data_IF_340103068053
#
_entry.id   IF_340103068053
#
_cell.length_a   1.000
_cell.length_b   1.000
_cell.length_c   1.000
_cell.angle_alpha   90.00
_cell.angle_beta   90.00
_cell.angle_gamma   90.00
#
_symmetry.space_group_name_H-M   'P 1'
#
loop_
_entity.id
_entity.type
_entity.pdbx_description
1 polymer ?
#
# COMPACT_ATOMS: atom_id res chain seq x y z
N UNK A 1 -29.27 -60.29 11.69
CA UNK A 1 -28.67 -58.94 10.46
C UNK A 1 -27.14 -58.87 11.11
N UNK A 2 -26.17 -59.59 9.70
CA UNK A 2 -25.10 -60.08 10.07
C UNK A 2 -24.00 -58.67 9.76
N UNK A 3 -23.00 -58.81 10.25
CA UNK A 3 -22.28 -57.51 10.85
C UNK A 3 -20.93 -58.29 9.88
N UNK A 4 -20.64 -57.35 8.41
CA UNK A 4 -19.41 -57.54 7.71
C UNK A 4 -17.81 -57.58 8.33
N UNK A 5 -17.06 -58.42 8.44
CA UNK A 5 -15.60 -58.11 8.84
C UNK A 5 -14.98 -57.02 7.71
N UNK A 6 -15.08 -55.51 8.13
CA UNK A 6 -14.21 -54.76 7.69
C UNK A 6 -12.20 -55.43 7.45
N UNK A 7 -11.87 -55.51 6.45
CA UNK A 7 -10.56 -55.66 5.66
C UNK A 7 -9.44 -54.27 6.24
N UNK A 8 -8.31 -54.76 6.66
CA UNK A 8 -7.41 -54.17 6.96
C UNK A 8 -6.18 -53.86 5.45
N UNK A 9 -6.69 -52.80 5.28
CA UNK A 9 -5.60 -52.21 4.11
C UNK A 9 -4.15 -51.72 5.11
N UNK A 10 -3.01 -52.59 4.61
CA UNK A 10 -1.88 -52.21 4.71
C UNK A 10 -1.28 -50.75 4.50
N UNK A 11 -0.23 -50.65 5.42
CA UNK A 11 0.44 -49.10 5.56
C UNK A 11 1.39 -49.28 4.49
N UNK A 12 1.66 -48.28 3.60
CA UNK A 12 3.09 -47.77 2.74
C UNK A 12 4.36 -47.67 3.67
N UNK A 13 5.34 -48.70 3.36
CA UNK A 13 6.42 -47.73 3.95
C UNK A 13 7.16 -46.67 3.11
N UNK A 14 7.78 -45.96 4.11
CA UNK A 14 8.75 -44.84 3.51
C UNK A 14 9.63 -45.34 3.17
N UNK A 15 9.74 -45.20 1.55
CA UNK A 15 11.21 -44.88 0.74
C UNK A 15 11.72 -43.52 1.01
N UNK A 16 13.07 -43.81 0.91
CA UNK A 16 14.16 -42.34 0.56
C UNK A 16 13.95 -41.19 1.50
N UNK A 17 14.86 -41.81 2.72
CA UNK A 17 15.90 -40.47 3.05
C UNK A 17 16.58 -39.78 2.11
N UNK A 18 16.80 -38.68 2.15
CA UNK A 18 17.85 -38.23 0.96
C UNK A 18 19.18 -38.29 1.73
N UNK A 19 20.59 -38.19 0.93
CA UNK A 19 21.81 -38.27 1.22
C UNK A 19 22.80 -37.45 2.05
N UNK A 20 23.35 -37.85 3.07
CA UNK A 20 23.46 -36.64 4.13
C UNK A 20 24.44 -35.81 3.30
N UNK A 21 24.53 -34.86 3.32
CA UNK A 21 25.62 -33.43 3.01
C UNK A 21 26.72 -33.89 3.88
N UNK A 22 28.23 -33.82 3.18
CA UNK A 22 29.44 -34.10 3.51
C UNK A 22 29.21 -32.71 4.66
N UNK A 23 30.17 -32.85 6.18
CA UNK A 23 30.56 -31.60 6.67
C UNK A 23 31.98 -31.06 6.03
N UNK A 24 31.58 -29.82 5.69
CA UNK A 24 32.97 -29.46 5.12
C UNK A 24 33.93 -28.98 5.92
N UNK A 25 34.81 -29.69 6.79
CA UNK A 25 36.12 -29.68 7.57
C UNK A 25 36.30 -28.37 7.15
N UNK A 26 36.58 -27.16 8.06
CA UNK A 26 37.61 -26.05 8.47
C UNK A 26 38.36 -26.08 8.76
N UNK A 27 39.74 -26.18 7.73
CA UNK A 27 40.72 -26.07 7.47
C UNK A 27 41.57 -25.27 7.92
N UNK A 28 41.91 -24.27 9.43
CA UNK A 28 42.46 -23.22 9.78
C UNK A 28 43.97 -23.47 9.17
N UNK A 29 44.35 -22.27 8.19
CA UNK A 29 45.72 -21.95 7.84
C UNK A 29 45.82 -20.84 7.31
N UNK A 30 46.87 -20.41 8.60
CA UNK A 30 47.29 -18.84 9.23
C UNK A 30 48.48 -18.25 8.13
N UNK A 31 47.96 -17.54 6.72
CA UNK A 31 49.46 -16.95 6.60
C UNK A 31 49.44 -15.38 6.89
N UNK A 32 50.65 -15.28 6.68
CA UNK A 32 50.62 -13.47 7.21
C UNK A 32 50.44 -12.74 5.92
N UNK A 33 49.92 -11.13 6.47
CA UNK A 33 50.94 -9.65 6.34
C UNK A 33 51.67 -9.53 4.95
N UNK A 34 50.87 -9.19 3.90
CA UNK A 34 51.43 -8.06 2.82
C UNK A 34 50.97 -6.79 2.78
N UNK A 35 50.82 -5.63 2.96
CA UNK A 35 50.08 -4.71 3.13
C UNK A 35 51.22 -3.54 2.15
N UNK A 36 50.67 -3.03 1.03
CA UNK A 36 50.41 -1.90 0.16
C UNK A 36 50.27 -1.02 -0.02
N UNK A 37 50.97 0.37 0.28
CA UNK A 37 50.68 1.61 0.88
C UNK A 37 50.41 2.21 -0.51
N UNK A 38 49.76 3.76 -0.74
CA UNK A 38 49.26 4.24 -1.91
C UNK A 38 49.67 4.93 -2.99
N UNK A 39 49.27 4.41 -4.17
CA UNK A 39 49.97 5.33 -5.26
C UNK A 39 48.32 5.98 -5.77
N UNK A 40 48.52 7.74 -5.66
CA UNK A 40 47.72 8.68 -6.02
C UNK A 40 46.64 8.28 -7.46
N UNK A 41 46.35 9.98 -7.70
CA UNK A 41 45.00 10.08 -8.48
C UNK A 41 45.08 10.35 -9.79
N UNK A 42 44.26 9.79 -10.66
CA UNK A 42 44.29 10.24 -11.86
C UNK A 42 43.05 10.78 -12.50
N UNK A 43 42.72 12.20 -13.12
CA UNK A 43 42.13 13.11 -13.43
C UNK A 43 41.81 12.26 -14.72
N UNK A 44 40.24 12.47 -15.44
CA UNK A 44 40.37 12.74 -16.74
C UNK A 44 40.38 14.51 -17.29
N UNK A 45 41.21 14.87 -17.90
CA UNK A 45 41.78 16.05 -17.92
C UNK A 45 40.20 16.26 -19.79
N UNK A 46 40.28 17.48 -19.68
CA UNK A 46 39.50 18.29 -20.68
C UNK A 46 40.69 18.13 -22.00
N UNK A 47 39.58 17.96 -22.73
CA UNK A 47 39.92 17.85 -24.24
C UNK A 47 38.76 19.24 -24.97
N UNK A 48 39.54 20.47 -25.02
CA UNK A 48 39.51 21.70 -25.97
C UNK A 48 40.37 21.08 -27.81
N UNK A 49 39.30 20.62 -28.55
CA UNK A 49 39.78 21.34 -29.88
C UNK A 49 38.99 22.56 -30.74
N UNK A 50 40.01 23.58 -30.79
CA UNK A 50 39.38 24.34 -31.60
C UNK A 50 40.11 24.47 -32.73
N UNK A 51 39.84 25.38 -33.90
CA UNK A 51 39.96 26.14 -35.26
C UNK A 51 39.38 24.69 -36.54
N UNK A 52 39.08 25.53 -37.52
CA UNK A 52 38.85 26.77 -37.84
C UNK A 52 39.11 26.61 -39.69
N UNK A 53 38.68 26.62 -40.69
CA UNK A 53 38.31 26.83 -41.78
C UNK A 53 37.12 27.24 -42.63
N UNK A 54 36.02 28.14 -43.11
CA UNK A 54 37.14 29.02 -44.14
C UNK A 54 36.93 28.43 -45.65
N UNK A 55 35.37 28.71 -45.83
CA UNK A 55 35.02 28.49 -47.42
C UNK A 55 33.93 29.57 -47.56
N UNK A 56 34.34 30.39 -48.47
CA UNK A 56 33.02 31.36 -49.04
C UNK A 56 33.08 30.75 -50.50
N UNK A 57 31.46 30.17 -50.37
CA UNK A 57 30.87 30.11 -51.81
C UNK A 57 29.29 30.65 -51.73
N UNK A 58 29.10 31.36 -53.01
CA UNK A 58 28.43 32.37 -53.29
C UNK A 58 27.71 31.82 -54.43
N UNK A 59 26.54 31.46 -54.20
CA UNK A 59 25.37 30.58 -55.00
C UNK A 59 23.72 30.67 -54.53
N UNK A 60 22.67 30.64 -55.48
CA UNK A 60 22.47 32.15 -56.21
C UNK A 60 20.92 32.29 -55.38
N UNK A 61 20.60 33.30 -54.94
CA UNK A 61 18.94 33.70 -54.44
C UNK A 61 17.66 33.07 -55.51
N UNK A 62 17.05 32.15 -54.82
CA UNK A 62 15.72 32.30 -54.86
C UNK A 62 14.46 32.60 -53.75
N UNK A 63 13.70 33.02 -54.43
CA UNK A 63 12.56 33.83 -53.43
C UNK A 63 11.60 32.84 -52.34
N UNK A 64 11.75 33.79 -51.26
CA UNK A 64 10.40 33.92 -50.34
C UNK A 64 9.52 32.52 -50.00
N UNK A 65 9.57 31.64 -49.17
CA UNK A 65 8.62 31.26 -48.42
C UNK A 65 8.89 30.82 -46.69
N UNK A 66 9.11 32.07 -46.00
CA UNK A 66 9.84 31.79 -44.52
C UNK A 66 8.88 32.31 -43.68
N UNK A 67 7.65 32.09 -43.58
CA UNK A 67 6.80 32.56 -42.80
C UNK A 67 5.23 32.05 -42.49
N UNK A 68 5.54 31.03 -42.09
CA UNK A 68 4.31 29.44 -42.52
C UNK A 68 4.45 28.48 -41.08
N UNK A 69 5.62 28.22 -40.81
CA UNK A 69 5.95 27.40 -39.35
C UNK A 69 5.60 27.06 -38.26
N UNK A 70 5.05 28.65 -37.98
CA UNK A 70 5.25 28.89 -36.65
C UNK A 70 3.49 28.88 -35.66
N UNK A 71 2.41 28.27 -36.78
CA UNK A 71 1.15 28.28 -36.37
C UNK A 71 0.78 27.09 -36.31
N UNK A 72 1.27 25.88 -36.30
CA UNK A 72 1.12 24.21 -36.51
C UNK A 72 1.19 24.32 -34.65
N UNK A 73 2.04 25.25 -33.67
CA UNK A 73 2.16 24.80 -32.80
C UNK A 73 0.61 25.01 -31.67
N UNK A 74 -0.39 26.29 -31.99
CA UNK A 74 -1.54 26.14 -31.20
C UNK A 74 -2.61 24.84 -31.32
N UNK A 75 -2.91 24.10 -32.52
CA UNK A 75 -3.78 23.59 -32.99
C UNK A 75 -3.21 21.99 -32.11
N UNK A 76 -2.12 21.37 -31.87
CA UNK A 76 -1.64 20.08 -31.37
C UNK A 76 -1.86 20.13 -30.31
N UNK A 77 -2.37 20.96 -29.09
CA UNK A 77 -2.85 21.46 -27.83
C UNK A 77 -4.25 21.08 -27.60
N UNK A 78 -5.06 21.16 -28.81
CA UNK A 78 -6.80 21.56 -28.91
C UNK A 78 -6.91 20.05 -28.37
N UNK A 79 -6.31 19.06 -29.82
CA UNK A 79 -6.74 17.67 -29.98
C UNK A 79 -6.49 17.33 -29.01
N UNK A 80 -4.80 17.25 -28.51
CA UNK A 80 -4.64 16.50 -26.86
C UNK A 80 -5.60 16.83 -25.79
N UNK A 81 -6.38 18.01 -25.58
CA UNK A 81 -6.96 18.42 -24.64
C UNK A 81 -8.21 17.35 -25.08
N UNK A 82 -8.85 17.28 -26.13
CA UNK A 82 -9.93 16.50 -26.67
C UNK A 82 -9.70 15.05 -26.41
N UNK A 83 -8.72 14.50 -26.99
CA UNK A 83 -8.34 13.18 -26.68
C UNK A 83 -8.15 12.61 -25.20
N UNK A 84 -7.77 13.84 -24.20
CA UNK A 84 -7.23 13.16 -23.01
C UNK A 84 -9.25 13.63 -22.30
N UNK A 85 -10.16 14.22 -22.79
CA UNK A 85 -11.26 15.06 -22.49
C UNK A 85 -12.27 13.15 -22.69
N UNK A 86 -12.12 13.03 -23.79
CA UNK A 86 -12.40 11.17 -24.38
C UNK A 86 -11.91 10.22 -23.40
N UNK A 87 -10.75 9.94 -22.99
CA UNK A 87 -10.64 9.48 -22.51
C UNK A 87 -11.18 9.07 -21.13
N UNK A 88 -10.61 10.20 -20.47
CA UNK A 88 -10.99 10.57 -19.07
C UNK A 88 -13.54 10.42 -19.24
N UNK A 89 -13.89 10.41 -20.16
CA UNK A 89 -15.08 10.42 -20.59
C UNK A 89 -15.26 8.63 -20.15
N UNK A 90 -14.83 7.66 -21.14
CA UNK A 90 -14.55 6.56 -20.95
C UNK A 90 -14.04 6.26 -19.70
N UNK A 91 -13.29 6.32 -19.30
CA UNK A 91 -13.03 5.74 -17.74
C UNK A 91 -13.84 6.17 -16.69
N UNK A 92 -14.42 7.18 -16.84
CA UNK A 92 -15.63 8.03 -15.54
C UNK A 92 -16.78 7.22 -16.18
N UNK A 93 -17.01 6.52 -17.23
CA UNK A 93 -17.90 5.77 -17.52
C UNK A 93 -17.83 3.90 -17.57
N UNK A 94 -16.67 3.29 -17.33
CA UNK A 94 -16.35 2.57 -16.91
C UNK A 94 -16.20 2.52 -15.26
N UNK A 95 -16.06 3.61 -14.75
CA UNK A 95 -16.13 3.14 -12.99
C UNK A 95 -17.84 3.24 -13.00
N UNK A 96 -18.49 3.89 -13.79
CA UNK A 96 -20.01 3.98 -12.77
C UNK A 96 -20.53 2.80 -13.55
N UNK A 97 -19.85 1.99 -14.34
CA UNK A 97 -20.67 0.85 -15.14
C UNK A 97 -20.04 -0.60 -13.83
N UNK A 98 -18.73 -0.39 -13.00
CA UNK A 98 -17.83 -1.21 -12.65
C UNK A 98 -17.10 -2.32 -13.36
N UNK A 99 -16.81 -3.36 -12.49
CA UNK A 99 -16.08 -4.62 -13.35
C UNK A 99 -16.88 -4.96 -14.58
N UNK A 100 -16.95 -4.33 -15.48
CA UNK A 100 -17.22 -4.76 -17.48
C UNK A 100 -15.86 -5.51 -17.45
N UNK A 101 -16.50 -6.33 -18.18
CA UNK A 101 -15.57 -7.93 -19.41
C UNK A 101 -14.77 -6.57 -20.33
N UNK A 102 -15.56 -5.91 -20.97
CA UNK A 102 -14.62 -4.76 -21.94
C UNK A 102 -13.92 -3.50 -21.05
N UNK A 103 -13.57 -3.83 -20.67
CA UNK A 103 -12.77 -2.20 -19.24
C UNK A 103 -11.35 -2.59 -19.81
N UNK A 104 -11.15 -3.78 -20.86
CA UNK A 104 -9.54 -4.01 -20.72
C UNK A 104 -9.45 -3.73 -22.42
N UNK A 105 -10.55 -3.91 -22.95
CA UNK A 105 -10.61 -3.43 -24.45
C UNK A 105 -10.50 -2.26 -24.79
N UNK A 106 -12.31 -1.41 -24.03
CA UNK A 106 -11.20 0.25 -23.72
C UNK A 106 -10.58 0.70 -23.16
N UNK A 107 -9.58 0.28 -22.14
CA UNK A 107 -8.22 0.67 -21.72
C UNK A 107 -7.33 0.73 -22.27
N UNK A 108 -7.27 -0.71 -23.50
CA UNK A 108 -6.06 -0.50 -24.56
C UNK A 108 -6.42 0.03 -25.48
N UNK A 109 -7.58 0.60 -25.97
CA UNK A 109 -8.05 1.20 -27.30
C UNK A 109 -7.68 2.88 -26.76
N UNK A 110 -8.43 3.49 -25.52
CA UNK A 110 -7.76 4.45 -24.47
C UNK A 110 -6.26 4.20 -24.95
N UNK A 111 -5.29 3.64 -24.47
CA UNK A 111 -3.81 3.60 -24.60
C UNK A 111 -3.20 3.88 -25.83
N UNK A 112 -3.68 3.31 -26.87
CA UNK A 112 -3.21 3.28 -28.55
C UNK A 112 -3.91 5.10 -28.45
N UNK A 113 -5.06 5.22 -28.57
CA UNK A 113 -5.18 6.95 -28.84
C UNK A 113 -4.36 7.68 -28.03
N UNK A 114 -3.90 7.90 -26.77
CA UNK A 114 -2.80 8.68 -25.87
C UNK A 114 -1.78 8.49 -26.74
N UNK A 115 -1.17 6.90 -27.14
CA UNK A 115 0.07 6.85 -27.68
C UNK A 115 0.26 7.57 -29.47
N UNK A 116 -0.78 7.68 -29.83
CA UNK A 116 -0.90 8.50 -31.03
C UNK A 116 -0.50 10.03 -30.85
N UNK A 117 -0.46 10.39 -29.76
CA UNK A 117 -0.63 11.90 -29.68
C UNK A 117 0.55 12.10 -28.59
N UNK A 118 1.26 11.49 -28.52
CA UNK A 118 2.52 11.10 -27.11
C UNK A 118 1.96 11.66 -25.90
N UNK A 119 0.48 11.64 -25.45
CA UNK A 119 0.27 11.48 -24.22
C UNK A 119 0.53 9.95 -22.87
N UNK A 120 0.77 10.26 -21.55
CA UNK A 120 0.90 9.34 -21.16
C UNK A 120 -0.30 8.65 -20.20
N UNK A 121 -1.08 7.94 -21.00
CA UNK A 121 -2.29 7.08 -20.37
C UNK A 121 -2.43 6.98 -18.80
N UNK A 122 -1.44 6.74 -18.22
CA UNK A 122 -0.78 6.66 -16.87
C UNK A 122 -1.30 8.12 -16.07
N UNK A 123 -0.39 8.53 -16.69
CA UNK A 123 -0.57 9.90 -16.27
C UNK A 123 -1.94 10.65 -16.38
N UNK A 124 -2.80 10.29 -17.11
CA UNK A 124 -4.45 10.89 -17.60
C UNK A 124 -5.21 10.19 -16.06
N UNK A 125 -5.29 9.17 -15.57
CA UNK A 125 -5.61 7.96 -15.09
C UNK A 125 -5.22 8.37 -13.57
N UNK A 126 -4.16 9.17 -13.33
CA UNK A 126 -4.07 9.46 -11.76
C UNK A 126 -4.55 10.63 -11.58
N UNK A 127 -5.14 11.57 -12.59
CA UNK A 127 -5.32 13.37 -12.42
C UNK A 127 -7.26 12.64 -11.52
N UNK A 128 -7.06 13.85 -10.77
CA UNK A 128 -8.22 14.19 -10.09
C UNK A 128 -9.78 14.41 -10.74
N UNK A 129 -10.34 13.94 -11.62
CA UNK A 129 -10.98 13.53 -12.74
C UNK A 129 -12.83 13.73 -12.22
N UNK A 130 -12.60 12.76 -11.44
CA UNK A 130 -14.22 12.95 -10.96
C UNK A 130 -14.44 13.25 -9.54
N UNK A 131 -15.48 14.08 -9.84
CA UNK A 131 -15.42 14.83 -8.23
C UNK A 131 -14.05 15.27 -7.38
N UNK A 132 -13.21 15.75 -8.23
CA UNK A 132 -11.64 15.77 -7.04
C UNK A 132 -11.22 14.41 -6.47
N UNK A 133 -11.52 13.43 -7.34
CA UNK A 133 -10.41 12.27 -6.66
C UNK A 133 -10.01 11.56 -8.27
N UNK A 134 -9.71 10.66 -8.08
CA UNK A 134 -8.80 9.46 -9.05
C UNK A 134 -9.91 8.92 -9.62
N UNK A 135 -9.92 8.35 -10.52
CA UNK A 135 -10.95 7.41 -11.09
C UNK A 135 -10.56 5.42 -10.31
N UNK A 136 -9.27 5.87 -9.85
CA UNK A 136 -9.03 4.30 -8.70
C UNK A 136 -9.69 4.31 -7.51
N UNK A 137 -9.73 5.55 -7.05
CA UNK A 137 -10.45 5.64 -5.65
C UNK A 137 -11.78 5.50 -5.71
N UNK A 138 -12.87 5.94 -6.84
CA UNK A 138 -14.28 6.25 -7.56
C UNK A 138 -14.41 4.28 -7.68
N UNK A 139 -13.32 3.46 -7.97
CA UNK A 139 -13.19 2.14 -8.82
C UNK A 139 -13.02 1.29 -6.87
N UNK A 140 -12.32 1.72 -6.10
CA UNK A 140 -12.17 1.23 -5.37
C UNK A 140 -13.42 1.46 -4.33
N UNK A 141 -14.53 2.17 -4.50
CA UNK A 141 -15.52 2.90 -3.78
C UNK A 141 -16.57 1.74 -4.40
N UNK A 142 -16.84 1.74 -5.25
CA UNK A 142 -18.01 1.01 -6.06
C UNK A 142 -17.26 -0.33 -6.50
N UNK A 143 -16.23 -1.34 -6.14
CA UNK A 143 -15.82 -2.38 -6.50
C UNK A 143 -17.30 -3.15 -5.70
N UNK A 144 -17.64 -4.29 -6.48
CA UNK A 144 -18.90 -5.35 -5.56
C UNK A 144 -17.59 -6.09 -5.71
N UNK A 145 -17.90 -7.25 -5.02
CA UNK A 145 -16.97 -8.22 -4.60
C UNK A 145 -16.55 -9.02 -5.76
N UNK A 146 -15.13 -9.15 -6.24
CA UNK A 146 -14.68 -9.54 -7.20
C UNK A 146 -15.65 -11.31 -7.34
N UNK A 147 -16.34 -10.99 -8.56
CA UNK A 147 -16.84 -12.30 -9.02
C UNK A 147 -15.52 -13.48 -9.69
N UNK A 148 -15.00 -14.64 -8.80
CA UNK A 148 -14.19 -15.50 -9.37
C UNK A 148 -13.88 -15.69 -10.76
N UNK A 149 -12.32 -15.39 -11.07
CA UNK A 149 -11.97 -15.46 -12.47
C UNK A 149 -12.08 -14.08 -13.43
N UNK A 150 -13.02 -13.36 -12.32
CA UNK A 150 -12.59 -11.65 -14.02
C UNK A 150 -11.78 -10.69 -13.12
N UNK A 151 -11.35 -10.38 -13.93
CA UNK A 151 -10.09 -8.99 -13.94
C UNK A 151 -11.12 -7.64 -13.22
N UNK A 152 -10.94 -7.30 -12.20
CA UNK A 152 -11.33 -6.21 -11.76
C UNK A 152 -10.75 -4.54 -12.64
N UNK A 153 -11.57 -3.69 -12.48
CA UNK A 153 -11.04 -2.73 -12.67
C UNK A 153 -10.28 -2.46 -11.96
N UNK A 154 -10.46 -2.48 -10.72
CA UNK A 154 -9.34 -1.94 -9.39
C UNK A 154 -8.05 -2.65 -9.56
N UNK A 155 -7.94 -3.71 -10.00
CA UNK A 155 -6.43 -4.63 -10.50
C UNK A 155 -5.44 -4.24 -12.19
N UNK A 156 -6.70 -3.57 -12.87
CA UNK A 156 -6.48 -3.26 -13.98
C UNK A 156 -5.63 -1.35 -14.00
N UNK A 157 -6.50 -0.88 -12.86
CA UNK A 157 -5.75 0.18 -12.58
C UNK A 157 -4.52 0.37 -11.43
N UNK A 158 -4.44 -0.14 -10.88
CA UNK A 158 -3.52 -0.79 -10.09
C UNK A 158 -2.15 -1.30 -10.73
N UNK A 159 -2.54 -1.73 -11.81
CA UNK A 159 -1.27 -2.35 -12.67
C UNK A 159 -0.22 -1.13 -12.98
N UNK A 160 -0.60 0.11 -13.38
CA UNK A 160 -0.12 1.20 -13.62
C UNK A 160 1.01 1.64 -12.62
N UNK A 161 2.12 2.43 -12.26
CA UNK A 161 3.01 2.86 -11.21
C UNK A 161 1.96 3.73 -10.59
N UNK A 162 1.78 3.70 -9.59
CA UNK A 162 1.05 4.78 -8.94
C UNK A 162 1.81 5.50 -8.36
N UNK A 163 1.28 7.28 -8.46
CA UNK A 163 2.01 8.06 -8.01
C UNK A 163 2.08 8.93 -6.50
N UNK A 164 2.34 9.13 -5.21
CA UNK A 164 2.48 9.18 -3.82
C UNK A 164 0.84 9.36 -4.18
N UNK A 165 0.85 10.44 -4.76
CA UNK A 165 -0.99 11.04 -4.42
C UNK A 165 -1.87 10.26 -4.50
N UNK A 166 -1.85 9.41 -5.84
CA UNK A 166 -2.65 8.17 -6.12
C UNK A 166 -3.21 7.42 -5.27
N UNK A 167 -1.84 6.83 -4.90
CA UNK A 167 -1.97 6.13 -3.42
C UNK A 167 -2.33 6.06 -2.36
N UNK A 168 -2.19 7.55 -2.10
CA UNK A 168 -2.82 8.09 -0.62
C UNK A 168 -4.49 7.88 -0.95
N UNK A 169 -4.60 8.99 -2.08
CA UNK A 169 -6.35 9.07 -2.79
C UNK A 169 -6.76 7.25 -2.43
N UNK A 170 -6.27 6.43 -3.04
CA UNK A 170 -6.30 4.76 -2.89
C UNK A 170 -6.65 4.43 -1.52
N UNK A 171 -5.59 4.55 -0.59
CA UNK A 171 -5.71 4.55 0.34
C UNK A 171 -6.80 5.25 1.30
N UNK A 172 -7.23 6.01 1.06
CA UNK A 172 -8.39 6.89 1.56
C UNK A 172 -9.72 5.92 0.88
N UNK A 173 -10.04 5.76 -0.16
CA UNK A 173 -10.89 5.42 -0.40
C UNK A 173 -11.58 3.81 0.20
N UNK A 174 -10.28 2.77 0.55
CA UNK A 174 -9.90 1.68 1.45
C UNK A 174 -10.46 2.02 2.76
N UNK A 175 -10.43 2.41 3.55
CA UNK A 175 -10.53 3.43 4.79
C UNK A 175 -12.06 3.53 5.05
N UNK A 176 -13.08 4.30 3.67
CA UNK A 176 -14.13 4.50 3.91
C UNK A 176 -14.96 3.14 3.27
N UNK A 177 -14.49 2.11 2.58
CA UNK A 177 -14.90 1.25 2.27
C UNK A 177 -14.90 -0.03 3.50
N UNK A 178 -13.51 0.00 4.31
CA UNK A 178 -13.03 -0.54 5.19
C UNK A 178 -13.00 -1.81 4.97
N UNK A 179 -12.27 -2.11 3.35
CA UNK A 179 -11.58 -3.29 2.87
C UNK A 179 -10.05 -3.63 2.57
N UNK A 180 -9.98 -4.26 3.73
CA UNK A 180 -8.54 -4.99 3.86
C UNK A 180 -7.98 -5.55 2.75
N UNK A 181 -8.80 -6.13 1.90
CA UNK A 181 -8.09 -6.95 0.99
C UNK A 181 -7.91 -6.06 -0.32
N UNK A 182 -8.63 -5.12 -0.55
CA UNK A 182 -8.17 -4.25 -1.58
C UNK A 182 -7.01 -3.25 -1.06
N UNK A 183 -6.77 -3.05 0.25
CA UNK A 183 -5.90 -2.39 0.59
C UNK A 183 -4.44 -2.83 0.61
N UNK A 184 -4.27 -4.35 0.84
CA UNK A 184 -3.11 -5.07 1.20
C UNK A 184 -2.96 -5.32 -0.52
N UNK A 185 -3.81 -5.78 -1.66
CA UNK A 185 -3.46 -5.38 -3.02
C UNK A 185 -2.82 -4.26 -2.65
N UNK A 186 -3.36 -3.11 -2.90
CA UNK A 186 -2.39 -1.56 -3.38
C UNK A 186 -0.99 -1.97 -2.23
N UNK A 187 -1.13 -2.39 -1.45
CA UNK A 187 0.29 -2.18 -0.47
C UNK A 187 0.74 -3.16 -1.36
N UNK A 188 0.85 -4.21 -2.05
CA UNK A 188 1.79 -4.82 -2.65
C UNK A 188 2.12 -4.73 -4.41
N UNK A 189 1.12 -3.56 -5.09
CA UNK A 189 1.34 -2.46 -6.00
C UNK A 189 3.02 -2.41 -5.62
N UNK A 190 3.82 -2.17 -7.25
CA UNK A 190 4.92 -1.17 -7.13
C UNK A 190 4.70 -0.34 -6.70
N UNK A 191 5.79 0.45 -6.64
CA UNK A 191 5.92 1.78 -5.36
C UNK A 191 5.24 2.23 -4.33
N UNK A 192 4.28 0.83 -3.21
CA UNK A 192 3.81 1.31 -2.34
C UNK A 192 4.22 0.25 -1.67
N UNK A 193 5.16 -1.35 -2.00
CA UNK A 193 5.93 -1.98 -1.07
C UNK A 193 7.48 -1.37 -0.78
N UNK A 194 7.41 -0.37 -0.20
CA UNK A 194 8.88 0.79 -0.10
C UNK A 194 9.59 -0.05 0.99
N UNK A 195 10.17 -1.52 0.73
CA UNK A 195 11.37 -1.52 1.80
C UNK A 195 12.71 -0.51 1.33
N UNK A 196 13.52 -0.23 2.33
CA UNK A 196 14.30 0.59 1.83
C UNK A 196 15.13 -0.24 1.09
N UNK A 197 15.87 0.64 -0.24
CA UNK A 197 16.69 -0.35 -0.84
C UNK A 197 18.09 -0.86 -0.53
N UNK A 198 18.71 -0.55 0.77
CA UNK A 198 19.23 -1.12 2.17
C UNK A 198 18.87 -2.64 2.13
N UNK A 199 17.75 -2.52 2.78
CA UNK A 199 17.03 -3.51 3.14
C UNK A 199 16.75 -5.06 1.97
N UNK A 200 16.42 -4.21 1.20
CA UNK A 200 16.20 -5.04 -0.20
C UNK A 200 17.30 -5.63 -0.73
N UNK A 201 18.20 -5.34 -0.62
CA UNK A 201 19.91 -5.45 -0.72
C UNK A 201 20.18 -6.82 0.01
N UNK A 202 20.23 -6.39 1.22
CA UNK A 202 20.34 -7.41 2.35
C UNK A 202 19.37 -8.67 2.83
N UNK A 203 18.36 -8.47 2.42
CA UNK A 203 17.32 -9.45 2.84
C UNK A 203 16.79 -10.52 1.99
N UNK A 204 17.09 -9.42 0.46
CA UNK A 204 16.61 -9.92 -0.71
C UNK A 204 15.14 -9.57 -1.27
N UNK A 205 14.41 -10.24 -2.03
CA UNK A 205 13.12 -9.81 -2.53
C UNK A 205 12.03 -11.30 -1.04
N UNK A 206 11.92 -10.44 0.32
CA UNK A 206 11.20 -11.19 1.11
C UNK A 206 9.85 -11.83 0.39
N UNK A 207 9.29 -12.71 0.57
CA UNK A 207 8.20 -13.22 0.45
C UNK A 207 6.91 -12.11 1.07
N UNK A 208 5.86 -11.93 0.73
CA UNK A 208 4.85 -11.11 1.23
C UNK A 208 4.49 -11.37 2.53
N UNK A 209 4.30 -10.48 3.50
CA UNK A 209 3.64 -10.91 4.57
C UNK A 209 2.23 -10.85 4.71
N UNK A 210 1.83 -11.96 5.31
CA UNK A 210 -0.02 -12.02 5.25
C UNK A 210 -0.64 -11.65 6.45
N UNK A 211 -1.48 -10.44 6.27
CA UNK A 211 -2.26 -9.72 6.85
C UNK A 211 -3.50 -10.35 6.63
N UNK A 212 -4.60 -10.90 7.77
CA UNK A 212 -6.00 -11.22 7.71
C UNK A 212 -6.49 -10.81 8.78
N UNK A 213 -7.84 -9.81 8.09
CA UNK A 213 -8.72 -9.00 8.99
C UNK A 213 -9.65 -9.44 9.05
N UNK A 214 -10.22 -10.04 10.16
CA UNK A 214 -11.35 -10.62 10.14
C UNK A 214 -12.40 -9.77 11.02
N UNK A 215 -13.28 -9.56 10.70
CA UNK A 215 -14.49 -8.92 11.20
C UNK A 215 -15.70 -9.86 12.14
N UNK A 216 -15.54 -9.59 13.34
CA UNK A 216 -16.31 -10.90 14.01
C UNK A 216 -17.81 -10.59 13.90
N UNK A 217 -18.31 -11.44 13.41
CA UNK A 217 -20.27 -11.65 13.05
C UNK A 217 -20.84 -11.29 14.10
N UNK A 218 -22.12 -10.30 14.01
CA UNK A 218 -22.78 -9.77 14.87
C UNK A 218 -21.88 -8.62 16.14
N UNK A 219 -20.80 -8.81 15.89
CA UNK A 219 -19.89 -7.99 17.01
C UNK A 219 -19.51 -6.68 16.63
N UNK A 220 -19.92 -5.58 17.34
CA UNK A 220 -20.02 -3.94 16.69
C UNK A 220 -18.67 -3.39 16.35
N UNK A 221 -18.11 -4.09 15.32
CA UNK A 221 -16.43 -3.37 15.19
C UNK A 221 -15.28 -3.89 16.23
N UNK A 222 -15.56 -5.55 16.32
CA UNK A 222 -14.91 -6.09 17.08
C UNK A 222 -14.08 -6.66 15.63
N UNK A 223 -12.76 -7.01 15.83
CA UNK A 223 -12.04 -7.50 14.50
C UNK A 223 -10.75 -8.49 15.17
N UNK A 224 -10.42 -9.09 14.64
CA UNK A 224 -8.96 -9.79 14.69
C UNK A 224 -8.10 -9.62 13.49
N UNK A 225 -6.95 -9.92 13.81
CA UNK A 225 -5.79 -9.50 12.93
C UNK A 225 -5.03 -10.69 13.28
N UNK A 226 -4.89 -11.72 12.08
CA UNK A 226 -3.85 -12.66 12.10
C UNK A 226 -2.83 -12.11 11.32
N UNK A 227 -1.68 -11.55 11.70
CA UNK A 227 0.06 -11.14 11.48
C UNK A 227 0.63 -12.39 11.20
N UNK A 228 1.55 -12.47 9.79
CA UNK A 228 2.31 -13.67 9.57
C UNK A 228 3.33 -13.15 8.84
N UNK A 229 4.30 -13.05 9.49
CA UNK A 229 5.53 -12.24 8.86
C UNK A 229 6.87 -13.35 8.53
N UNK A 230 7.17 -13.10 7.29
CA UNK A 230 7.69 -14.24 7.02
C UNK A 230 9.22 -13.66 6.89
N UNK A 231 10.43 -14.80 7.58
CA UNK A 231 11.72 -14.21 7.95
C UNK A 231 11.51 -13.25 9.22
N UNK A 232 11.27 -12.83 9.48
CA UNK A 232 10.70 -12.27 10.98
C UNK A 232 11.88 -11.85 11.69
N UNK A 233 12.68 -12.97 12.06
CA UNK A 233 14.16 -13.16 12.66
C UNK A 233 14.86 -12.35 12.06
N UNK A 234 15.63 -12.65 10.73
CA UNK A 234 15.84 -12.37 9.78
C UNK A 234 15.74 -10.47 9.25
N UNK A 235 14.71 -10.11 9.62
CA UNK A 235 14.62 -8.81 9.01
C UNK A 235 14.81 -7.75 10.21
N UNK A 236 14.46 -8.43 11.21
CA UNK A 236 14.58 -7.58 13.05
C UNK A 236 16.38 -7.91 12.70
N UNK A 237 16.57 -8.12 12.72
CA UNK A 237 18.50 -8.32 13.14
C UNK A 237 18.98 -7.57 11.58
N UNK A 238 18.21 -7.36 10.63
CA UNK A 238 18.52 -6.73 9.26
C UNK A 238 18.30 -5.00 9.81
N UNK A 239 16.71 -5.03 9.59
CA UNK A 239 16.00 -3.79 9.51
C UNK A 239 16.02 -3.06 10.67
N UNK A 240 16.11 -4.11 12.37
CA UNK A 240 15.54 -3.74 13.70
C UNK A 240 13.94 -3.18 13.70
N UNK A 241 13.17 -3.43 12.32
CA UNK A 241 11.49 -2.76 12.42
C UNK A 241 10.84 -3.73 11.48
N UNK A 242 9.75 -4.44 12.08
CA UNK A 242 9.02 -5.00 10.73
C UNK A 242 7.46 -4.26 10.81
N UNK A 243 7.43 -3.83 9.79
CA UNK A 243 5.92 -2.82 9.67
C UNK A 243 5.04 -3.48 8.80
N UNK A 244 3.21 -3.81 9.73
CA UNK A 244 2.47 -4.31 9.13
C UNK A 244 1.30 -3.03 9.21
N UNK A 245 0.81 -3.02 8.24
CA UNK A 245 -0.72 -2.06 8.03
C UNK A 245 -1.49 -2.52 7.73
N UNK A 246 -2.93 -2.46 8.16
CA UNK A 246 -4.21 -2.79 7.92
C UNK A 246 -5.24 -1.88 8.13
N UNK A 247 -6.67 -2.27 7.59
CA UNK A 247 -7.64 -1.22 7.95
C UNK A 247 -8.51 -2.64 8.58
N UNK A 248 -9.27 -1.93 9.45
CA UNK A 248 -10.40 -2.74 10.52
C UNK A 248 -11.54 -1.41 10.80
N UNK A 249 -12.64 -2.34 10.44
CA UNK A 249 -14.21 -1.66 10.79
C UNK A 249 -14.06 -1.16 11.89
N UNK A 250 -14.14 -0.39 12.27
CA UNK A 250 -14.68 0.25 13.78
C UNK A 250 -16.37 0.53 13.59
N UNK A 251 -17.02 -0.39 14.33
CA UNK A 251 -18.46 -0.32 14.69
C UNK A 251 -19.18 0.18 16.33
N UNK A 252 -20.17 0.94 16.24
CA UNK A 252 -20.82 1.85 17.26
C UNK A 252 -21.15 -0.30 18.64
N UNK A 253 -20.30 0.02 19.22
CA UNK A 253 -20.76 -1.22 20.00
C UNK A 253 -21.89 -0.98 21.24
N UNK A 254 -23.48 -1.15 20.56
CA UNK A 254 -24.56 -1.27 21.65
C UNK A 254 -24.70 -2.60 21.82
N UNK A 255 -24.42 -2.72 23.11
CA UNK A 255 -24.30 -4.25 23.67
C UNK A 255 -23.53 -4.87 24.59
N UNK A 256 -22.45 -4.79 25.02
CA UNK A 256 -21.17 -5.21 25.47
C UNK A 256 -21.08 -4.75 27.19
N UNK A 257 -20.64 -5.34 28.38
CA UNK A 257 -20.31 -5.13 29.41
C UNK A 257 -18.64 -3.88 29.66
N UNK A 258 -18.52 -4.19 28.56
CA UNK A 258 -16.99 -2.88 28.14
C UNK A 258 -17.75 -1.79 27.71
N UNK A 259 -17.08 -0.64 28.43
CA UNK A 259 -17.34 0.31 28.65
C UNK A 259 -17.16 0.95 26.95
N UNK A 260 -18.14 1.93 25.88
CA UNK A 260 -17.96 2.54 25.28
C UNK A 260 -16.86 3.26 25.00
N UNK A 261 -16.12 3.01 23.36
CA UNK A 261 -14.59 3.72 23.58
C UNK A 261 -13.34 2.55 24.10
N UNK A 262 -13.51 1.38 25.16
CA UNK A 262 -12.93 0.99 25.46
C UNK A 262 -11.91 -0.25 24.28
N UNK A 263 -10.57 -0.14 24.42
CA UNK A 263 -9.88 -0.92 23.74
C UNK A 263 -9.36 -2.33 24.06
N UNK A 264 -9.66 -3.20 24.04
CA UNK A 264 -8.92 -4.92 24.47
C UNK A 264 -7.80 -5.13 23.15
N UNK A 265 -6.70 -5.59 24.02
CA UNK A 265 -5.86 -6.17 22.69
C UNK A 265 -4.98 -7.47 23.90
N UNK A 266 -5.06 -8.32 22.41
CA UNK A 266 -4.28 -9.54 22.94
C UNK A 266 -3.53 -10.12 21.93
N UNK A 267 -2.40 -10.50 22.55
CA UNK A 267 -1.30 -11.03 21.72
C UNK A 267 -0.97 -12.05 21.88
N UNK A 268 -0.82 -13.37 21.09
CA UNK A 268 -0.52 -14.54 20.80
C UNK A 268 0.51 -15.15 20.15
N UNK A 269 0.81 -16.32 20.20
CA UNK A 269 1.96 -17.14 18.87
C UNK A 269 1.11 -17.82 18.13
N UNK A 270 1.77 -18.29 16.85
CA UNK A 270 0.55 -19.05 16.14
C UNK A 270 1.13 -20.64 16.78
N UNK A 271 0.34 -21.30 15.94
CA UNK A 271 0.65 -22.69 16.31
C UNK A 271 2.59 -23.21 15.78
N UNK A 272 2.57 -24.01 17.02
CA UNK A 272 4.50 -24.87 16.59
C UNK A 272 5.24 -23.29 16.98
N UNK A 273 4.81 -22.05 16.74
CA UNK A 273 5.95 -21.20 17.10
C UNK A 273 6.91 -21.66 18.47
N UNK A 274 8.27 -21.32 18.69
CA UNK A 274 9.12 -21.47 19.68
C UNK A 274 8.68 -20.52 21.11
N UNK A 275 8.58 -21.16 22.31
CA UNK A 275 8.20 -20.12 23.29
C UNK A 275 8.98 -18.98 23.60
N UNK A 276 8.41 -17.79 23.55
CA UNK A 276 9.16 -16.52 23.57
C UNK A 276 8.65 -15.54 24.46
N UNK A 277 9.49 -14.78 25.15
CA UNK A 277 9.15 -13.89 25.73
C UNK A 277 8.34 -12.69 25.20
N UNK A 278 7.74 -12.07 25.50
CA UNK A 278 7.51 -10.73 25.17
C UNK A 278 7.35 -9.87 25.94
N UNK A 279 7.70 -8.77 25.29
CA UNK A 279 7.87 -7.16 26.05
C UNK A 279 8.16 -6.14 25.05
N UNK A 280 6.39 -5.77 24.18
CA UNK A 280 6.31 -5.51 23.75
C UNK A 280 5.32 -3.84 24.11
N UNK A 281 5.15 -2.83 23.32
CA UNK A 281 4.66 -1.60 23.24
C UNK A 281 3.37 -1.28 22.31
N UNK A 282 2.59 -1.90 22.29
CA UNK A 282 1.37 -0.94 21.71
C UNK A 282 1.22 0.44 21.72
N UNK A 283 1.75 1.34 20.22
CA UNK A 283 1.11 2.64 20.55
C UNK A 283 0.32 2.90 19.39
N UNK A 284 -1.01 3.44 19.92
CA UNK A 284 -1.79 4.23 19.29
C UNK A 284 -1.74 5.69 18.65
N UNK A 285 -1.44 6.18 17.50
CA UNK A 285 -1.30 7.28 17.39
C UNK A 285 -2.59 7.84 16.83
N UNK A 286 -2.91 9.07 17.69
CA UNK A 286 -4.33 9.16 16.67
C UNK A 286 -4.01 9.32 15.40
N UNK A 287 -5.13 9.50 14.62
CA UNK A 287 -4.87 10.31 13.25
C UNK A 287 -5.00 11.83 13.71
N UNK A 288 -3.49 12.01 13.45
CA UNK A 288 -3.13 13.98 13.31
C UNK A 288 -4.08 14.07 12.37
N UNK A 289 -5.14 14.73 12.26
CA UNK A 289 -6.01 14.91 11.44
C UNK A 289 -5.54 15.02 10.08
N UNK A 290 -5.47 13.94 8.81
CA UNK A 290 -4.79 13.78 7.90
C UNK A 290 -5.43 15.28 7.31
N UNK A 291 -3.90 16.27 7.63
CA UNK A 291 -4.05 18.05 7.35
C UNK A 291 -4.55 17.92 6.12
N UNK A 292 -5.87 18.56 5.89
CA UNK A 292 -6.43 18.94 4.86
C UNK A 292 -5.74 19.73 4.11
N UNK A 293 -5.29 19.61 3.29
CA UNK A 293 -4.05 20.30 2.37
C UNK A 293 -4.99 21.35 1.97
N UNK A 294 -5.21 22.31 2.33
CA UNK A 294 -5.92 23.31 1.96
C UNK A 294 -5.16 23.39 0.94
N UNK A 295 -5.47 23.15 -0.28
CA UNK A 295 -5.43 23.91 -1.49
C UNK A 295 -5.50 25.22 -1.61
N UNK A 296 -4.35 25.74 -0.88
CA UNK A 296 -4.61 27.43 -1.51
C UNK A 296 -4.55 27.78 -2.71
N UNK A 297 -5.63 27.35 -3.88
CA UNK A 297 -6.21 27.42 -4.44
C UNK A 297 -6.17 29.05 -4.94
N UNK A 298 -5.83 29.77 -5.71
CA UNK A 298 -5.73 31.43 -5.58
C UNK A 298 -7.70 31.54 -6.51
N UNK A 299 -8.25 32.49 -5.37
CA UNK A 299 -9.67 32.12 -5.15
C UNK A 299 -9.97 33.63 -6.31
N UNK A 300 -9.93 33.69 -7.51
CA UNK A 300 -10.59 34.30 -8.56
C UNK A 300 -11.93 34.85 -8.63
N UNK A 301 -11.81 36.13 -8.09
CA UNK A 301 -13.22 36.66 -7.41
C UNK A 301 -14.17 36.82 -8.87
N UNK A 302 -15.24 36.36 -9.00
CA UNK A 302 -16.58 37.19 -9.42
C UNK A 302 -17.62 36.49 -9.69
N UNK A 303 -18.53 36.80 -8.86
CA UNK A 303 -20.32 37.07 -8.83
C UNK A 303 -21.24 36.25 -8.28
N UNK A 304 -22.68 36.70 -7.60
CA UNK A 304 -23.32 35.69 -7.05
C UNK A 304 -24.16 35.45 -7.39
N UNK A 305 -24.52 34.35 -7.37
CA UNK A 305 -26.41 33.72 -7.10
C UNK A 305 -26.82 32.64 -6.61
N UNK A 306 -27.69 32.95 -5.77
CA UNK A 306 -28.93 32.77 -4.46
C UNK A 306 -29.21 31.36 -4.44
N UNK A 307 -29.12 30.45 -4.22
CA UNK A 307 -29.75 29.04 -3.97
C UNK A 307 -29.63 28.73 -2.55
N UNK A 308 -30.19 28.48 -1.69
CA UNK A 308 -31.12 28.14 -0.77
C UNK A 308 -31.31 26.71 -0.47
N UNK A 309 -30.60 25.94 0.68
CA UNK A 309 -31.29 25.70 1.61
C UNK A 309 -30.42 24.08 1.47
N UNK A 310 -28.80 23.27 2.18
CA UNK A 310 -29.55 21.68 2.78
C UNK A 310 -28.11 22.08 3.79
N UNK A 311 -27.58 23.15 4.53
CA UNK A 311 -26.22 22.54 5.36
C UNK A 311 -26.81 22.52 6.66
N UNK A 312 -26.89 21.33 6.68
CA UNK A 312 -26.51 20.47 8.03
C UNK A 312 -25.63 21.26 9.00
N UNK A 313 -25.83 21.76 9.99
CA UNK A 313 -24.71 22.38 10.98
C UNK A 313 -24.08 21.31 11.48
N UNK A 314 -22.84 21.38 11.13
CA UNK A 314 -21.35 20.63 12.07
C UNK A 314 -21.09 21.91 12.36
N UNK A 315 -20.79 22.23 13.17
CA UNK A 315 -20.49 22.37 14.69
C UNK A 315 -18.95 22.24 14.12
N UNK A 316 -17.94 23.03 13.25
CA UNK A 316 -16.71 22.86 13.21
C UNK A 316 -16.11 23.56 14.98
N UNK A 317 -15.86 22.02 15.63
CA UNK A 317 -14.85 22.18 16.55
C UNK A 317 -13.38 22.53 15.92
N UNK A 318 -13.15 23.79 16.55
CA UNK A 318 -11.92 23.90 16.89
C UNK A 318 -11.08 22.94 16.88
N UNK A 319 -9.52 22.49 15.82
CA UNK A 319 -8.97 21.47 15.53
C UNK A 319 -8.09 21.68 16.96
N UNK A 320 -8.30 20.87 17.97
CA UNK A 320 -7.34 20.79 19.06
C UNK A 320 -5.96 20.10 19.05
N UNK A 321 -4.99 20.76 18.51
CA UNK A 321 -3.90 20.23 18.45
C UNK A 321 -3.12 19.06 19.14
N UNK A 322 -3.34 17.88 19.24
CA UNK A 322 -2.39 17.05 19.60
C UNK A 322 -2.48 16.45 20.62
N UNK A 323 -3.81 15.24 20.62
CA UNK A 323 -3.94 14.41 21.60
C UNK A 323 -2.46 13.09 21.45
N UNK A 324 -2.37 12.90 22.48
CA UNK A 324 -1.37 12.35 22.98
C UNK A 324 -1.25 10.56 22.02
N UNK A 325 -0.17 10.08 21.77
CA UNK A 325 -0.58 8.74 21.25
C UNK A 325 -0.59 8.00 22.46
N UNK A 326 -2.00 6.94 22.54
CA UNK A 326 -2.04 6.08 23.64
C UNK A 326 -0.99 4.95 23.48
N UNK A 327 -0.61 4.58 24.66
CA UNK A 327 0.65 3.46 24.80
C UNK A 327 0.06 2.18 25.30
N UNK A 328 -0.02 1.17 25.44
CA UNK A 328 -0.18 0.25 25.99
C UNK A 328 1.20 -0.72 26.25
N UNK A 329 1.94 -1.16 27.08
CA UNK A 329 2.50 -1.99 27.05
C UNK A 329 2.01 -3.50 27.61
N UNK A 330 2.42 -4.17 26.75
CA UNK A 330 2.20 -6.07 26.71
C UNK A 330 3.29 -6.42 27.09
N UNK A 331 3.08 -7.07 28.09
CA UNK A 331 4.40 -8.02 28.62
C UNK A 331 4.06 -9.65 29.26
N UNK A 332 4.74 -10.28 28.53
CA UNK A 332 4.19 -11.74 28.87
C UNK A 332 4.52 -12.12 30.74
N UNK A 333 4.02 -12.47 31.24
CA UNK A 333 4.41 -12.53 32.86
C UNK A 333 5.26 -13.53 33.17
N UNK A 334 5.80 -13.45 33.92
CA UNK A 334 7.29 -14.56 34.41
C UNK A 334 7.42 -15.95 33.45
N UNK A 335 6.34 -16.22 33.04
CA UNK A 335 6.10 -17.25 32.04
C UNK A 335 6.19 -16.86 30.57
N UNK A 336 7.07 -17.39 29.50
CA UNK A 336 6.68 -17.19 27.98
C UNK A 336 5.93 -17.65 27.47
N UNK A 337 5.44 -16.65 26.51
CA UNK A 337 4.24 -17.39 25.51
C UNK A 337 4.61 -18.69 25.36
N UNK A 338 3.67 -19.71 25.14
CA UNK A 338 3.58 -20.54 24.66
C UNK A 338 2.40 -21.26 23.69
N UNK A 339 2.45 -22.13 22.84
CA UNK A 339 1.09 -23.03 22.32
C UNK A 339 0.20 -23.42 23.19
N UNK A 340 0.07 -23.57 24.51
CA UNK A 340 -0.70 -24.82 24.81
C UNK A 340 -2.22 -23.69 24.98
N UNK A 341 -2.30 -22.72 24.79
CA UNK A 341 -3.40 -21.65 25.19
C UNK A 341 -4.54 -21.41 24.13
N UNK A 342 -4.70 -22.12 22.99
CA UNK A 342 -5.38 -21.81 21.82
C UNK A 342 -6.69 -22.41 21.82
N UNK A 343 -7.35 -22.55 22.74
CA UNK A 343 -8.54 -23.00 23.45
C UNK A 343 -9.64 -22.20 23.48
N UNK A 344 -10.90 -21.89 23.07
CA UNK A 344 -11.88 -20.71 22.97
C UNK A 344 -12.81 -20.81 24.15
N UNK A 345 -12.86 -21.93 24.49
CA UNK A 345 -13.80 -21.64 25.92
C UNK A 345 -13.59 -21.12 27.19
N UNK A 346 -12.09 -21.55 28.14
CA UNK A 346 -11.72 -21.10 29.64
C UNK A 346 -10.44 -20.99 29.84
N UNK A 347 -9.73 -20.52 30.43
CA UNK A 347 -8.54 -19.89 30.45
C UNK A 347 -6.80 -20.17 29.48
N UNK A 348 -6.96 -19.35 29.29
CA UNK A 348 -5.83 -18.36 28.49
C UNK A 348 -4.66 -17.81 28.77
N UNK A 349 -3.23 -17.88 28.77
CA UNK A 349 -2.31 -17.19 28.80
C UNK A 349 -2.42 -15.67 28.04
N UNK A 350 -3.53 -15.07 27.95
CA UNK A 350 -3.21 -13.75 27.33
C UNK A 350 -2.36 -12.89 27.88
N UNK A 351 -2.39 -11.83 27.80
CA UNK A 351 -1.98 -10.34 27.72
C UNK A 351 -2.65 -9.50 27.15
N UNK A 352 -3.80 -9.24 28.12
CA UNK A 352 -4.70 -8.60 28.14
C UNK A 352 -4.33 -7.33 28.51
N UNK A 353 -4.66 -6.02 27.96
CA UNK A 353 -4.28 -5.15 28.38
C UNK A 353 -5.76 -4.23 28.16
N UNK A 354 -6.73 -3.78 29.21
CA UNK A 354 -7.36 -3.22 29.11
C UNK A 354 -7.38 -1.87 28.91
N UNK A 355 -7.55 -0.90 27.50
CA UNK A 355 -7.12 0.55 27.63
C UNK A 355 -8.08 1.94 28.44
N UNK A 356 -9.10 1.58 29.41
CA UNK A 356 -9.53 1.94 30.23
C UNK A 356 -8.61 3.12 31.02
N UNK A 357 -7.68 1.71 31.75
CA UNK A 357 -6.70 2.67 32.85
C UNK A 357 -5.59 3.55 32.22
N UNK A 358 -5.28 3.88 30.78
CA UNK A 358 -4.55 4.68 30.26
C UNK A 358 -5.13 5.90 30.58
N UNK A 359 -4.53 7.28 31.05
CA UNK A 359 -4.50 9.03 31.40
C UNK A 359 -5.22 9.23 30.26
N UNK A 360 -4.85 8.65 29.16
CA UNK A 360 -6.11 9.55 27.87
C UNK A 360 -7.28 8.01 27.81
N UNK A 361 -7.35 7.04 27.58
CA UNK A 361 -8.35 6.26 27.30
C UNK A 361 -9.86 6.56 28.21
N UNK A 362 -10.21 7.12 29.16
CA UNK A 362 -11.10 7.60 29.45
C UNK A 362 -12.09 8.76 28.92
N UNK A 363 -11.47 9.34 27.90
CA UNK A 363 -12.19 10.47 27.46
C UNK A 363 -12.07 10.44 25.31
N UNK A 364 -12.23 9.14 25.13
CA UNK A 364 -12.59 8.64 23.96
C UNK A 364 -14.40 8.55 23.84
N UNK A 365 -15.14 9.93 24.22
CA UNK A 365 -16.53 9.40 23.67
C UNK A 365 -16.29 10.01 22.53
N UNK A 366 -16.73 9.04 21.43
CA UNK A 366 -16.71 9.41 20.07
C UNK A 366 -18.36 10.22 20.16
N UNK A 367 -18.07 11.75 19.72
CA UNK A 367 -19.23 12.87 19.68
C UNK A 367 -19.47 12.77 17.87
#
# INVERSE_FOLDING_TARGET
>A
MIIDPKTLEAAPEPQDAPPAYEQATTSSSAVPEKRPEPTGPSTPNAAQLGLGFGSKAKVPSSPTASAWFWSSFGMASKTDKDVKATVLGLVRDLVKAGSSPDAISILQSCSEACRARSLSLEAILQEPSIEGHTPLYWAILKDPAPSEGQISLVDLLMSFPLTPASIQDARQACLLNSDDTVFQRLRRSPGCAGLSPTDELLLGSPPQDRVVVENAEGDHGAFKVTLHFVHFQKRMRVSRTVRAEFIARAGSADGRQYKPGSWIVAVGLVDKSPMTHLDSRLVINPLSTLTTIKSDMPSASSSPSTVAGWASRMTAGTPRDGRPPIVVRLKSSSSQLGEHDFSDATRRRRAVGVLADSPGGAGLEFE
#
